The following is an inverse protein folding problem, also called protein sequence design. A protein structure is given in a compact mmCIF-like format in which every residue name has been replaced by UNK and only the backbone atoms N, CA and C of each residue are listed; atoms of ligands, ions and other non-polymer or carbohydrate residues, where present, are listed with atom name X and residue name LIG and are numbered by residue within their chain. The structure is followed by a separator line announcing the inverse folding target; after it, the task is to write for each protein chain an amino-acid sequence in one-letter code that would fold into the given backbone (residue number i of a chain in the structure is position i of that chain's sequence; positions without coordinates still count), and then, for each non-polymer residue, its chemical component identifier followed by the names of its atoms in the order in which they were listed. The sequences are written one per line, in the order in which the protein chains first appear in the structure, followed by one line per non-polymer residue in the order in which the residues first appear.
data_IF_257239139204
#
_entry.id   IF_257239139204
#
_cell.length_a   1.000
_cell.length_b   1.000
_cell.length_c   1.000
_cell.angle_alpha   90.00
_cell.angle_beta   90.00
_cell.angle_gamma   90.00
#
_symmetry.space_group_name_H-M   'P 1'
#
loop_
_entity.id
_entity.type
_entity.pdbx_description
1 polymer ?
#
# COMPACT_ATOMS: atom_id res chain seq x y z
N UNK A 1 -4.76 17.11 3.01
CA UNK A 1 -3.78 16.22 3.69
C UNK A 1 -4.36 14.48 3.35
N UNK A 2 -3.67 13.92 3.04
CA UNK A 2 -4.08 12.60 2.72
C UNK A 2 -4.34 11.97 4.42
N UNK A 3 -5.27 10.97 4.70
CA UNK A 3 -5.10 10.55 6.11
C UNK A 3 -3.86 9.47 6.66
N UNK A 4 -3.44 9.00 6.39
CA UNK A 4 -1.69 8.16 6.02
C UNK A 4 -0.99 9.46 6.84
N UNK A 5 -1.22 10.61 6.02
CA UNK A 5 -0.14 11.73 6.24
C UNK A 5 -0.63 12.57 7.99
N UNK A 6 -2.28 12.19 7.72
CA UNK A 6 -2.29 13.25 9.21
C UNK A 6 -2.24 12.15 10.18
N UNK A 7 -2.03 10.96 10.17
CA UNK A 7 -1.95 9.60 10.89
C UNK A 7 -0.57 9.47 11.55
N UNK A 8 0.57 9.85 10.32
CA UNK A 8 1.86 9.92 10.95
C UNK A 8 2.18 10.99 11.32
N UNK A 9 1.32 12.52 11.06
CA UNK A 9 2.08 13.47 11.58
C UNK A 9 1.34 13.29 13.31
N UNK A 10 0.27 12.87 13.54
CA UNK A 10 -0.32 12.49 15.10
C UNK A 10 0.66 11.60 15.77
N UNK A 11 1.32 10.96 14.79
CA UNK A 11 2.05 9.96 15.58
C UNK A 11 3.55 10.65 16.10
N UNK A 12 3.85 11.35 15.15
CA UNK A 12 5.65 11.98 15.15
C UNK A 12 5.15 13.30 16.58
N UNK A 13 3.78 14.15 15.99
CA UNK A 13 3.55 14.81 17.42
C UNK A 13 3.16 14.36 18.77
N UNK A 14 2.89 12.98 18.46
CA UNK A 14 2.78 12.16 20.13
C UNK A 14 3.69 11.85 20.68
N UNK A 15 4.85 11.28 19.68
CA UNK A 15 6.19 10.95 19.72
C UNK A 15 6.81 12.15 20.67
N UNK A 16 7.27 13.64 20.35
CA UNK A 16 7.52 15.37 20.73
C UNK A 16 6.71 15.68 21.95
N UNK A 17 5.69 15.25 21.71
CA UNK A 17 5.21 15.69 22.63
C UNK A 17 5.50 14.57 24.39
N UNK A 18 5.65 13.23 23.67
CA UNK A 18 6.47 12.60 24.93
C UNK A 18 7.49 12.73 25.74
N UNK A 19 8.52 13.47 24.69
CA UNK A 19 9.84 13.55 25.34
C UNK A 19 9.55 15.15 25.41
N UNK A 20 9.06 15.67 24.94
CA UNK A 20 8.80 17.19 25.74
C UNK A 20 8.00 17.05 27.25
N UNK A 21 6.99 16.29 27.81
CA UNK A 21 6.35 15.92 28.70
C UNK A 21 7.41 14.95 29.70
N UNK A 22 8.27 14.19 29.26
CA UNK A 22 9.30 13.93 29.93
C UNK A 22 10.31 14.49 30.39
N UNK A 23 10.80 15.25 29.82
CA UNK A 23 11.63 16.36 29.95
C UNK A 23 11.58 17.51 30.96
N UNK A 24 9.97 17.77 30.86
CA UNK A 24 9.26 19.11 31.97
C UNK A 24 8.77 17.97 33.18
N UNK A 25 8.90 16.97 33.28
CA UNK A 25 8.68 15.94 34.71
C UNK A 25 7.49 15.76 34.56
N UNK A 26 6.70 15.79 34.04
CA UNK A 26 4.94 15.57 34.16
C UNK A 26 4.76 13.90 34.09
N UNK A 27 5.38 13.18 33.45
CA UNK A 27 5.65 11.86 32.99
C UNK A 27 6.61 10.94 33.12
N UNK A 28 6.70 10.30 33.86
CA UNK A 28 7.92 9.09 33.62
C UNK A 28 7.63 8.53 32.52
N UNK A 29 8.79 7.45 32.01
CA UNK A 29 8.65 6.80 30.74
C UNK A 29 7.78 5.98 30.80
N UNK A 30 7.08 4.89 31.21
CA UNK A 30 6.49 4.20 31.46
C UNK A 30 4.65 4.54 31.44
N UNK A 31 4.24 5.33 31.17
CA UNK A 31 3.14 5.57 31.03
C UNK A 31 2.00 5.03 30.15
N UNK A 32 0.75 4.15 30.58
CA UNK A 32 0.29 2.79 30.09
C UNK A 32 -0.57 3.88 28.47
N UNK A 33 -0.69 4.82 29.21
CA UNK A 33 -1.37 5.89 28.03
C UNK A 33 -1.00 6.08 26.80
N UNK A 34 0.22 6.57 27.30
CA UNK A 34 1.77 6.49 25.69
C UNK A 34 1.68 5.35 25.09
N UNK A 35 1.91 3.89 25.42
CA UNK A 35 1.84 3.02 24.95
C UNK A 35 0.76 2.48 24.41
N UNK A 36 -0.98 2.61 24.78
CA UNK A 36 -1.90 2.91 24.16
C UNK A 36 -2.14 3.52 23.12
N UNK A 37 -1.37 4.93 23.08
CA UNK A 37 -1.95 5.43 21.73
C UNK A 37 -0.57 5.18 21.21
N UNK A 38 0.69 4.81 21.40
CA UNK A 38 2.15 4.22 20.37
C UNK A 38 1.21 2.98 19.39
N UNK A 39 0.71 2.13 20.23
CA UNK A 39 -0.48 1.18 19.55
C UNK A 39 -1.45 1.19 18.73
N UNK A 40 -2.13 2.07 19.08
CA UNK A 40 -3.09 2.33 18.34
C UNK A 40 -2.61 2.96 16.51
N UNK A 41 -1.45 3.89 16.97
CA UNK A 41 -1.43 4.67 16.18
C UNK A 41 -0.59 3.32 14.78
N UNK A 42 -0.03 3.15 15.55
CA UNK A 42 0.62 1.87 14.70
C UNK A 42 0.10 0.63 13.64
N UNK A 43 -1.19 0.42 14.55
CA UNK A 43 -2.27 -0.60 14.18
C UNK A 43 -2.91 0.55 12.82
N UNK A 44 -3.53 1.61 12.93
CA UNK A 44 -4.43 2.69 12.37
C UNK A 44 -3.07 2.45 11.12
N UNK A 45 -1.58 3.23 11.10
CA UNK A 45 -1.24 3.30 9.84
C UNK A 45 -0.23 1.89 9.21
N UNK A 46 -0.58 0.70 9.60
CA UNK A 46 -0.68 -0.67 9.34
C UNK A 46 -1.59 -0.65 8.25
N UNK A 47 -2.69 -0.38 8.83
CA UNK A 47 -3.95 -0.77 8.38
C UNK A 47 -4.14 -0.12 7.29
N UNK A 48 -3.71 1.44 7.34
CA UNK A 48 -4.17 2.46 6.11
C UNK A 48 -2.64 1.82 5.43
N UNK A 49 -1.72 1.66 5.25
CA UNK A 49 -0.89 1.64 4.51
C UNK A 49 -1.32 0.03 3.35
N UNK A 50 -2.24 -0.51 4.25
CA UNK A 50 -1.97 -2.10 3.86
C UNK A 50 -3.71 -1.82 2.55
N UNK A 51 -4.73 -1.04 3.00
CA UNK A 51 -5.56 -0.50 2.29
C UNK A 51 -4.69 0.15 1.40
N UNK A 52 -4.32 1.08 1.24
CA UNK A 52 -3.65 2.02 0.22
C UNK A 52 -2.65 0.89 -0.79
N UNK A 53 -1.79 0.45 -0.49
CA UNK A 53 -0.91 -0.86 -1.25
C UNK A 53 -2.39 -1.93 -1.75
N UNK A 54 -3.03 -2.43 -1.18
CA UNK A 54 -4.28 -3.18 -1.98
C UNK A 54 -5.32 -2.54 -3.29
N UNK A 55 -5.66 -1.27 -2.69
CA UNK A 55 -6.26 -0.62 -4.15
C UNK A 55 -5.41 -0.51 -4.93
N UNK A 56 -3.80 -0.20 -4.79
CA UNK A 56 -2.94 0.17 -6.16
C UNK A 56 -2.90 -0.80 -6.46
N UNK A 57 -2.73 -2.04 -5.78
CA UNK A 57 -2.45 -3.79 -6.21
C UNK A 57 -3.69 -4.01 -6.95
N UNK A 58 -5.20 -3.44 -6.86
CA UNK A 58 -6.65 -3.68 -7.86
C UNK A 58 -6.09 -3.12 -9.09
N UNK A 59 -5.41 -2.07 -9.47
CA UNK A 59 -5.36 -1.01 -10.59
C UNK A 59 -4.63 -1.76 -11.59
N UNK A 60 -3.46 -2.60 -11.70
CA UNK A 60 -3.05 -3.65 -12.30
C UNK A 60 -4.27 -4.40 -12.91
N UNK A 61 -4.68 -5.07 -11.58
CA UNK A 61 -5.54 -5.97 -12.56
C UNK A 61 -6.95 -5.75 -13.43
N UNK A 62 -7.41 -4.75 -12.64
CA UNK A 62 -8.34 -3.77 -13.47
C UNK A 62 -7.83 -3.84 -14.78
N UNK A 63 -6.47 -2.93 -14.82
CA UNK A 63 -6.06 -2.83 -16.27
C UNK A 63 -5.79 -3.83 -17.44
N UNK A 64 -5.19 -5.20 -16.61
CA UNK A 64 -5.13 -6.48 -17.05
C UNK A 64 -6.07 -6.97 -17.88
N UNK A 65 -7.17 -6.68 -16.84
CA UNK A 65 -8.71 -7.09 -17.20
C UNK A 65 -9.30 -6.48 -18.16
N UNK A 66 -9.39 -5.26 -17.98
CA UNK A 66 -9.79 -4.07 -19.27
C UNK A 66 -9.19 -4.30 -20.65
N UNK A 67 -7.69 -4.45 -20.65
CA UNK A 67 -6.95 -4.76 -21.54
C UNK A 67 -7.79 -6.48 -22.61
N UNK A 68 -7.68 -7.55 -21.95
CA UNK A 68 -8.20 -8.73 -22.33
C UNK A 68 -9.35 -8.35 -23.04
N UNK A 69 -10.69 -7.51 -21.97
CA UNK A 69 -12.08 -7.62 -22.76
C UNK A 69 -11.86 -6.29 -24.35
N UNK A 70 -10.96 -5.64 -24.05
CA UNK A 70 -10.62 -4.77 -25.55
C UNK A 70 -10.12 -5.37 -26.57
N UNK A 71 -9.01 -6.61 -26.42
CA UNK A 71 -8.99 -7.55 -27.45
C UNK A 71 -9.68 -7.99 -27.76
N UNK A 72 -10.38 -8.87 -26.92
CA UNK A 72 -11.35 -9.85 -27.23
C UNK A 72 -12.49 -8.76 -28.79
N UNK A 73 -13.39 -7.31 -28.11
CA UNK A 73 -13.85 -6.73 -28.59
C UNK A 73 -12.85 -6.37 -30.24
N UNK A 74 -11.61 -6.41 -29.88
CA UNK A 74 -10.96 -5.90 -31.07
C UNK A 74 -10.88 -7.01 -32.20
N UNK A 75 -11.27 -8.36 -31.84
CA UNK A 75 -10.93 -9.27 -32.54
C UNK A 75 -12.77 -9.80 -33.01
N UNK A 76 -13.17 -9.45 -32.23
CA UNK A 76 -14.93 -9.02 -33.05
C UNK A 76 -15.36 -8.41 -33.99
N UNK A 77 -14.50 -7.32 -33.95
CA UNK A 77 -14.88 -6.12 -34.72
C UNK A 77 -13.53 -6.61 -36.05
N UNK A 78 -12.73 -7.53 -36.05
CA UNK A 78 -11.66 -7.82 -37.00
C UNK A 78 -12.80 -9.28 -38.13
N UNK A 79 -13.39 -9.71 -37.24
CA UNK A 79 -14.04 -10.69 -37.62
C UNK A 79 -15.00 -10.35 -38.64
N UNK A 80 -16.01 -9.31 -38.79
CA UNK A 80 -16.12 -8.72 -39.66
C UNK A 80 -15.91 -7.31 -40.61
N UNK A 81 -15.92 -7.46 -42.03
CA UNK A 81 -15.65 -7.11 -43.21
C UNK A 81 -16.07 -5.20 -43.21
N UNK A 82 -17.11 -4.52 -42.66
CA UNK A 82 -17.51 -3.16 -42.24
C UNK A 82 -16.31 -2.74 -41.09
N UNK A 83 -15.59 -3.63 -39.97
CA UNK A 83 -15.46 -3.38 -38.95
C UNK A 83 -13.61 -3.27 -38.65
N UNK A 84 -13.77 -3.94 -39.53
CA UNK A 84 -12.15 -4.41 -40.04
C UNK A 84 -10.85 -3.91 -39.32
N UNK A 85 -11.16 -2.65 -40.26
CA UNK A 85 -10.08 -1.44 -39.87
C UNK A 85 -10.30 -1.07 -38.49
N UNK A 86 -10.98 -0.76 -37.65
CA UNK A 86 -11.00 -0.30 -36.42
C UNK A 86 -10.88 -1.40 -35.53
N UNK A 87 -11.54 -2.47 -35.52
CA UNK A 87 -10.39 -3.52 -34.54
C UNK A 87 -9.00 -3.74 -34.51
N UNK A 88 -8.28 -3.66 -36.10
CA UNK A 88 -7.18 -3.26 -36.47
C UNK A 88 -6.91 -1.72 -35.38
N UNK A 89 -7.53 -0.91 -35.42
CA UNK A 89 -6.76 0.32 -34.67
C UNK A 89 -6.91 0.12 -33.56
N UNK A 90 -7.88 -0.37 -32.82
CA UNK A 90 -8.06 -0.46 -31.71
C UNK A 90 -7.34 -1.42 -31.40
N UNK A 91 -6.92 -2.65 -31.47
CA UNK A 91 -5.41 -3.46 -31.25
C UNK A 91 -4.47 -2.30 -31.05
N UNK A 92 -4.11 -1.95 -32.28
CA UNK A 92 -2.82 -1.04 -32.07
C UNK A 92 -2.85 0.09 -30.52
N UNK A 93 -3.90 0.80 -30.76
CA UNK A 93 -3.62 1.43 -29.94
C UNK A 93 -3.55 1.36 -28.34
N UNK A 94 -4.43 0.03 -28.37
CA UNK A 94 -4.21 -0.64 -26.92
C UNK A 94 -2.75 -1.02 -26.63
N UNK A 95 -2.23 -1.56 -27.85
CA UNK A 95 -0.99 -2.12 -27.54
C UNK A 95 0.28 -1.08 -27.06
N UNK A 96 -0.07 0.07 -28.14
CA UNK A 96 1.23 1.17 -27.68
C UNK A 96 0.75 1.79 -26.33
N UNK A 97 -0.25 1.35 -25.43
CA UNK A 97 -0.38 2.20 -24.45
C UNK A 97 0.39 1.28 -22.86
N UNK A 98 1.22 1.43 -22.39
CA UNK A 98 1.84 1.61 -21.35
C UNK A 98 0.86 0.25 -20.36
N UNK A 99 1.26 -0.61 -19.44
CA UNK A 99 0.73 -0.97 -18.49
C UNK A 99 0.25 0.05 -17.38
N UNK A 100 -1.03 -0.07 -17.08
CA UNK A 100 -1.22 1.27 -15.32
C UNK A 100 -0.79 0.05 -14.17
N UNK A 101 0.71 0.61 -13.83
CA UNK A 101 0.91 0.45 -12.26
C UNK A 101 1.63 1.09 -11.99
N UNK A 102 1.02 0.93 -10.14
CA UNK A 102 1.02 2.56 -9.22
C UNK A 102 2.61 1.49 -8.66
N UNK A 103 3.50 2.02 -8.93
CA UNK A 103 4.75 1.86 -8.25
C UNK A 103 4.80 3.49 -7.26
N UNK A 104 5.94 2.93 -5.90
CA UNK A 104 6.38 3.69 -4.96
C UNK A 104 7.64 4.26 -5.67
N UNK A 105 8.10 5.19 -5.81
CA UNK A 105 8.66 5.87 -6.74
C UNK A 105 9.74 4.91 -7.88
N UNK A 106 9.41 4.05 -8.56
CA UNK A 106 9.80 3.12 -9.43
C UNK A 106 10.53 1.89 -8.70
N UNK A 107 10.80 2.17 -6.97
CA UNK A 107 11.39 0.64 -6.34
C UNK A 107 10.44 -0.40 -6.04
N UNK A 108 9.29 -0.16 -5.68
CA UNK A 108 7.79 -1.11 -5.31
C UNK A 108 7.39 -0.74 -6.23
N UNK A 109 6.62 -1.63 -6.85
CA UNK A 109 5.84 -2.31 -7.59
C UNK A 109 4.29 -2.74 -6.50
N UNK A 110 2.99 -1.99 -6.72
CA UNK A 110 2.10 -2.26 -5.57
C UNK A 110 1.44 -3.64 -6.10
N UNK A 111 1.96 -4.86 -6.17
CA UNK A 111 0.83 -6.60 -6.40
C UNK A 111 0.00 -6.55 -5.56
N UNK A 112 -0.47 -7.60 -5.34
CA UNK A 112 -1.24 -8.66 -4.57
C UNK A 112 0.36 -9.22 -3.60
N UNK A 113 1.33 -9.24 -3.78
CA UNK A 113 2.43 -10.25 -3.95
C UNK A 113 3.25 -9.31 -3.06
N UNK A 114 3.05 -8.23 -2.90
CA UNK A 114 4.36 -7.10 -2.07
C UNK A 114 3.60 -6.85 -0.85
N UNK A 115 2.00 -6.87 -0.52
CA UNK A 115 1.39 -7.28 0.47
C UNK A 115 1.88 -8.01 1.36
N UNK A 116 1.33 -9.20 0.56
CA UNK A 116 2.07 -10.45 1.07
C UNK A 116 3.30 -10.77 2.01
N UNK A 117 4.35 -9.97 1.06
CA UNK A 117 5.64 -9.65 1.67
C UNK A 117 5.77 -8.70 2.64
N UNK A 118 4.72 -7.53 2.61
CA UNK A 118 4.81 -6.42 3.41
C UNK A 118 4.70 -7.19 4.56
N UNK A 119 3.34 -7.53 5.04
CA UNK A 119 2.48 -8.82 6.32
C UNK A 119 3.55 -9.18 6.75
N UNK A 120 4.28 -10.25 5.94
CA UNK A 120 5.93 -11.17 6.37
C UNK A 120 6.45 -10.63 7.21
N UNK A 121 7.25 -9.64 6.72
CA UNK A 121 7.81 -8.49 7.11
C UNK A 121 7.79 -7.86 8.62
N UNK A 122 6.49 -7.25 8.49
CA UNK A 122 5.85 -7.34 10.18
C UNK A 122 6.03 -7.98 10.96
N UNK A 123 5.28 -9.11 10.78
CA UNK A 123 5.37 -10.43 11.16
C UNK A 123 6.74 -11.13 11.96
N UNK A 124 7.46 -11.07 10.92
CA UNK A 124 9.29 -11.60 11.13
C UNK A 124 10.07 -10.79 12.02
N UNK A 125 9.78 -8.96 12.03
CA UNK A 125 10.44 -8.23 13.08
C UNK A 125 9.97 -8.79 14.21
N UNK A 126 8.38 -8.32 13.82
CA UNK A 126 7.99 -8.14 15.72
C UNK A 126 8.46 -9.82 16.83
N UNK A 127 8.23 -10.95 15.98
CA UNK A 127 8.82 -12.37 16.41
C UNK A 127 10.21 -12.41 17.20
N UNK A 128 11.28 -11.53 16.02
CA UNK A 128 12.32 -11.35 16.44
C UNK A 128 12.73 -10.19 17.52
N UNK A 129 11.67 -9.32 17.83
CA UNK A 129 12.13 -8.33 19.28
C UNK A 129 11.56 -9.38 20.10
N UNK A 130 10.29 -10.11 19.75
CA UNK A 130 9.87 -10.96 21.27
C UNK A 130 10.35 -11.84 21.28
N UNK A 131 11.42 -12.41 20.62
CA UNK A 131 12.58 -13.61 20.95
C UNK A 131 13.75 -12.79 21.54
N UNK A 132 14.22 -11.82 20.94
CA UNK A 132 15.43 -10.64 21.90
C UNK A 132 14.79 -10.64 23.08
N UNK A 133 13.52 -9.98 23.33
CA UNK A 133 13.42 -9.41 24.92
C UNK A 133 13.51 -10.79 25.84
N UNK A 134 12.53 -11.66 25.63
CA UNK A 134 12.81 -12.85 26.06
C UNK A 134 14.08 -13.44 26.22
N UNK A 135 15.31 -13.40 25.51
CA UNK A 135 16.50 -13.52 25.91
C UNK A 135 17.53 -12.79 26.88
N UNK A 136 17.18 -11.46 27.08
CA UNK A 136 17.44 -10.60 28.04
C UNK A 136 16.69 -10.57 29.65
N UNK A 137 15.50 -11.34 29.30
CA UNK A 137 15.64 -11.83 31.06
C UNK A 137 15.54 -12.81 31.29
#
# INVERSE_FOLDING_TARGET
MSLQVFFLTCSYFSDLFSVFSNVLGFYTSHNAVYIAEKFVSTILNFVSFFCLAYIAAGVNEKDQNLRKVIKEISFNLRCSEDTKRDGKMLLEFIRSKEHLIFTSNGIFTFRKGFLVTAASVFLSYNLLLLQLDTKNM
#
